data_IF_715292555887
#
_entry.id   IF_715292555887
#
_cell.length_a   1.000
_cell.length_b   1.000
_cell.length_c   1.000
_cell.angle_alpha   90.00
_cell.angle_beta   90.00
_cell.angle_gamma   90.00
#
_symmetry.space_group_name_H-M   'P 1'
#
loop_
_entity.id
_entity.type
_entity.pdbx_description
1 polymer ?
#
# COMPACT_ATOMS: atom_id res chain seq x y z
N UNK A 1 -61.37 -58.23 49.42
CA UNK A 1 -60.32 -59.20 50.17
C UNK A 1 -59.26 -59.25 49.29
N UNK A 2 -58.60 -58.68 50.15
CA UNK A 2 -57.09 -58.63 49.82
C UNK A 2 -56.85 -58.49 48.15
N UNK A 3 -55.74 -57.15 47.72
CA UNK A 3 -54.89 -56.00 49.25
C UNK A 3 -54.46 -54.94 47.94
N UNK A 4 -54.15 -53.82 48.56
CA UNK A 4 -53.81 -52.83 48.39
C UNK A 4 -52.72 -52.26 47.13
N UNK A 5 -52.50 -51.46 46.18
CA UNK A 5 -52.56 -49.78 46.59
C UNK A 5 -51.73 -49.38 45.62
N UNK A 6 -52.34 -48.35 45.23
CA UNK A 6 -51.77 -47.35 44.15
C UNK A 6 -50.02 -46.91 44.17
N UNK A 7 -49.43 -46.75 42.98
CA UNK A 7 -48.32 -45.93 42.63
C UNK A 7 -46.88 -46.14 42.65
N UNK A 8 -46.37 -45.84 41.72
CA UNK A 8 -45.27 -45.91 41.28
C UNK A 8 -44.55 -44.29 40.06
N UNK A 9 -44.17 -43.35 40.36
CA UNK A 9 -43.96 -42.26 39.57
C UNK A 9 -43.14 -42.86 38.39
N UNK A 10 -43.50 -42.25 37.19
CA UNK A 10 -42.59 -41.58 36.25
C UNK A 10 -41.43 -40.99 36.26
N UNK A 11 -40.35 -41.84 36.98
CA UNK A 11 -39.12 -40.92 36.36
C UNK A 11 -38.81 -40.37 35.67
N UNK A 12 -38.78 -38.90 35.23
CA UNK A 12 -38.13 -38.11 33.95
C UNK A 12 -37.37 -37.64 33.88
N UNK A 13 -36.47 -38.48 33.32
CA UNK A 13 -35.23 -38.57 33.05
C UNK A 13 -34.55 -36.75 32.32
N UNK A 14 -34.15 -36.14 33.51
CA UNK A 14 -33.82 -34.99 33.53
C UNK A 14 -32.28 -35.09 33.30
N UNK A 15 -31.62 -35.06 31.70
CA UNK A 15 -30.05 -34.91 31.35
C UNK A 15 -30.20 -34.77 30.23
N UNK A 16 -30.86 -33.74 29.69
CA UNK A 16 -30.92 -33.12 28.56
C UNK A 16 -30.02 -31.83 28.70
N UNK A 17 -28.99 -31.32 27.74
CA UNK A 17 -27.66 -29.90 27.45
C UNK A 17 -27.07 -30.01 28.07
N UNK A 18 -25.62 -30.33 27.88
CA UNK A 18 -24.70 -30.05 28.07
C UNK A 18 -23.26 -29.30 26.70
N UNK A 19 -24.47 -29.25 25.42
CA UNK A 19 -24.01 -29.08 24.37
C UNK A 19 -23.85 -27.81 23.89
N UNK A 20 -24.29 -27.32 23.97
CA UNK A 20 -24.42 -25.38 23.78
C UNK A 20 -23.40 -24.48 24.09
N UNK A 21 -23.19 -24.94 25.21
CA UNK A 21 -21.65 -23.99 25.70
C UNK A 21 -20.33 -24.60 25.14
N UNK A 22 -20.16 -25.60 24.52
CA UNK A 22 -19.22 -25.67 23.02
C UNK A 22 -19.51 -25.27 21.87
N UNK A 23 -20.48 -24.72 21.45
CA UNK A 23 -20.75 -24.22 20.20
C UNK A 23 -19.98 -22.19 20.23
N UNK A 24 -20.46 -22.15 21.45
CA UNK A 24 -20.26 -20.49 21.56
C UNK A 24 -18.64 -20.59 20.87
N UNK A 25 -18.09 -21.33 22.19
CA UNK A 25 -16.36 -20.93 22.33
C UNK A 25 -15.50 -21.60 20.62
N UNK A 26 -16.36 -22.89 19.64
CA UNK A 26 -15.59 -22.84 18.50
C UNK A 26 -16.26 -21.92 17.87
N UNK A 27 -17.74 -21.51 17.79
CA UNK A 27 -17.78 -20.04 16.82
C UNK A 27 -16.71 -18.67 17.33
N UNK A 28 -16.73 -18.77 18.51
CA UNK A 28 -15.47 -17.23 18.83
C UNK A 28 -13.89 -17.91 18.32
N UNK A 29 -13.87 -19.12 18.12
CA UNK A 29 -12.66 -19.29 17.67
C UNK A 29 -12.55 -19.30 16.21
N UNK A 30 -13.49 -19.67 15.37
CA UNK A 30 -13.89 -19.29 14.26
C UNK A 30 -13.70 -18.17 13.76
N UNK A 31 -14.42 -17.16 14.60
CA UNK A 31 -14.63 -15.77 14.34
C UNK A 31 -13.19 -15.22 14.32
N UNK A 32 -12.52 -15.74 15.41
CA UNK A 32 -11.05 -15.27 15.96
C UNK A 32 -10.01 -15.85 14.55
N UNK A 33 -9.82 -16.53 14.00
CA UNK A 33 -8.96 -17.36 13.00
C UNK A 33 -9.53 -16.72 11.63
N UNK A 34 -10.91 -16.76 11.54
CA UNK A 34 -11.25 -15.59 10.63
C UNK A 34 -10.78 -14.08 10.41
N UNK A 35 -10.66 -13.30 11.48
CA UNK A 35 -10.08 -12.20 11.55
C UNK A 35 -8.15 -12.01 11.27
N UNK A 36 -7.42 -13.06 11.57
CA UNK A 36 -6.00 -13.46 11.49
C UNK A 36 -5.61 -13.60 9.59
N UNK A 37 -7.05 -14.03 8.62
CA UNK A 37 -6.84 -14.44 7.78
C UNK A 37 -7.34 -12.98 6.32
N UNK A 38 -7.73 -12.10 7.33
CA UNK A 38 -7.56 -10.61 6.43
C UNK A 38 -5.71 -10.22 5.70
N UNK A 39 -5.31 -11.08 5.00
CA UNK A 39 -4.97 -11.30 3.63
C UNK A 39 -5.00 -9.66 3.37
N UNK A 40 -4.26 -8.29 3.18
CA UNK A 40 -4.20 -6.91 2.32
C UNK A 40 -4.15 -7.26 1.23
N UNK A 41 -5.24 -7.11 0.54
CA UNK A 41 -5.55 -7.27 -0.78
C UNK A 41 -4.23 -6.36 -1.63
N UNK A 42 -3.42 -6.82 -3.03
CA UNK A 42 -2.78 -5.82 -3.46
C UNK A 42 -3.14 -5.86 -4.65
N UNK A 43 -3.01 -4.51 -4.63
CA UNK A 43 -3.82 -4.27 -5.88
C UNK A 43 -2.54 -3.50 -7.31
N UNK A 44 -2.82 -3.77 -8.60
CA UNK A 44 -2.06 -3.14 -9.54
C UNK A 44 -1.81 -2.16 -9.73
N UNK A 45 -0.53 -1.45 -9.47
CA UNK A 45 -1.12 -0.18 -10.36
C UNK A 45 -0.49 0.54 -11.56
N UNK A 46 0.90 -0.94 -11.56
CA UNK A 46 1.67 -0.09 -13.40
C UNK A 46 1.66 -1.57 -13.53
N UNK A 47 1.70 -1.76 -15.13
CA UNK A 47 2.36 -2.82 -15.53
C UNK A 47 3.14 -2.10 -16.93
N UNK A 48 4.30 -3.21 -17.40
CA UNK A 48 5.15 -2.79 -18.37
C UNK A 48 5.98 -2.28 -17.65
N UNK A 49 6.54 -2.10 -16.35
CA UNK A 49 7.24 -1.22 -16.03
C UNK A 49 9.27 -1.93 -16.63
N UNK A 50 10.24 -0.95 -17.01
CA UNK A 50 11.55 -1.12 -16.79
C UNK A 50 12.34 -1.40 -15.44
N UNK A 51 13.05 -2.20 -15.31
CA UNK A 51 13.63 -2.20 -14.11
C UNK A 51 14.17 -1.49 -13.74
N UNK A 52 14.79 -0.04 -13.90
CA UNK A 52 14.95 1.29 -13.65
C UNK A 52 14.06 1.90 -13.23
N UNK A 53 12.73 1.92 -13.61
CA UNK A 53 11.80 2.76 -13.57
C UNK A 53 11.00 2.05 -12.24
N UNK A 54 10.60 1.01 -12.29
CA UNK A 54 9.97 -0.12 -11.12
C UNK A 54 11.20 0.41 -9.71
N UNK A 55 12.12 0.39 -9.84
CA UNK A 55 12.89 -0.01 -8.70
C UNK A 55 12.80 1.47 -8.27
N UNK A 56 13.41 2.44 -9.18
CA UNK A 56 12.62 4.14 -8.75
C UNK A 56 10.87 4.25 -7.74
N UNK A 57 10.33 4.06 -8.22
CA UNK A 57 8.71 3.87 -7.82
C UNK A 57 8.89 3.34 -7.15
N UNK A 58 9.36 1.98 -6.20
CA UNK A 58 9.45 1.47 -5.00
C UNK A 58 10.28 2.22 -4.72
N UNK A 59 11.41 2.40 -4.40
CA UNK A 59 12.10 3.26 -3.32
C UNK A 59 11.55 4.75 -3.15
N UNK A 60 10.64 5.27 -4.42
CA UNK A 60 10.25 6.65 -3.69
C UNK A 60 9.07 6.47 -2.92
N UNK A 61 8.22 5.05 -2.79
CA UNK A 61 6.74 4.99 -2.29
C UNK A 61 7.20 4.40 -0.98
N UNK A 62 8.38 3.31 -0.82
CA UNK A 62 8.82 3.00 0.88
C UNK A 62 9.27 4.09 1.56
N UNK A 63 9.99 5.10 0.81
CA UNK A 63 10.31 6.08 1.22
C UNK A 63 9.22 7.13 2.39
N UNK A 64 8.20 7.54 1.42
CA UNK A 64 6.92 8.01 2.14
C UNK A 64 6.30 7.02 2.85
N UNK A 65 6.14 6.07 3.39
CA UNK A 65 5.95 5.15 4.07
C UNK A 65 4.66 3.95 3.62
N UNK A 66 4.06 3.78 2.18
CA UNK A 66 3.77 3.08 1.50
C UNK A 66 4.36 1.52 1.35
N UNK A 67 3.42 0.81 1.69
CA UNK A 67 3.83 -0.57 1.44
C UNK A 67 3.31 -0.99 -0.35
N UNK A 68 4.61 -1.39 -0.97
CA UNK A 68 4.92 -1.94 -2.05
C UNK A 68 5.58 -3.07 -2.44
N UNK A 69 5.00 -4.06 -3.57
CA UNK A 69 5.43 -5.08 -3.84
C UNK A 69 5.86 -5.21 -5.39
N UNK A 70 7.04 -5.59 -5.71
CA UNK A 70 7.54 -5.63 -7.02
C UNK A 70 7.11 -7.04 -7.31
N UNK A 71 6.34 -7.14 -8.58
CA UNK A 71 6.17 -8.65 -9.27
C UNK A 71 6.81 -8.45 -10.63
N UNK A 72 7.54 -9.63 -10.71
CA UNK A 72 8.45 -9.99 -12.12
C UNK A 72 6.90 -10.32 -13.26
N UNK A 73 7.13 -10.06 -14.26
CA UNK A 73 6.29 -9.86 -15.36
C UNK A 73 6.71 -11.12 -16.78
N UNK A 74 7.94 -11.43 -16.42
CA UNK A 74 8.83 -11.70 -17.01
C UNK A 74 9.19 -10.94 -18.87
N UNK A 75 8.53 -11.60 -19.63
CA UNK A 75 8.58 -10.52 -20.97
C UNK A 75 7.96 -8.99 -21.00
N UNK A 76 7.00 -9.31 -20.30
CA UNK A 76 5.92 -7.48 -20.15
C UNK A 76 6.15 -6.67 -18.96
N UNK A 77 7.43 -6.94 -18.63
CA UNK A 77 8.17 -5.87 -17.55
C UNK A 77 8.11 -6.19 -16.25
N UNK A 78 8.13 -5.07 -15.50
CA UNK A 78 7.52 -5.59 -13.83
C UNK A 78 6.54 -4.93 -13.74
N UNK A 79 5.48 -5.60 -12.65
CA UNK A 79 4.19 -4.84 -12.20
C UNK A 79 4.41 -4.28 -11.11
N UNK A 80 3.79 -3.15 -10.30
CA UNK A 80 3.67 -2.83 -8.80
C UNK A 80 2.45 -2.90 -8.55
N UNK A 81 2.30 -3.59 -6.85
CA UNK A 81 1.51 -3.50 -6.50
C UNK A 81 1.56 -2.75 -5.07
N UNK A 82 -0.04 -2.12 -4.79
CA UNK A 82 0.70 -1.65 -4.01
C UNK A 82 -0.92 -1.80 -2.93
N UNK A 83 -1.07 -1.71 -1.62
CA UNK A 83 -2.26 -2.27 -0.78
C UNK A 83 -3.66 -1.13 -1.14
N UNK A 84 -4.80 -1.82 -1.27
CA UNK A 84 -6.10 -0.98 -1.88
C UNK A 84 -5.93 0.27 -0.95
N UNK A 85 -5.84 0.04 0.37
CA UNK A 85 -6.53 1.05 0.96
C UNK A 85 -5.20 2.32 0.96
N UNK A 86 -4.07 2.03 0.22
CA UNK A 86 -2.96 3.37 -0.11
C UNK A 86 -2.78 3.48 -1.35
N UNK A 87 -3.82 2.91 -2.75
CA UNK A 87 -3.59 3.22 -3.81
C UNK A 87 -3.72 4.71 -4.62
N UNK A 88 -4.52 5.06 -3.56
CA UNK A 88 -5.02 6.83 -3.80
C UNK A 88 -3.92 7.48 -3.85
N UNK A 89 -3.08 7.46 -2.21
CA UNK A 89 -2.09 8.16 -1.78
C UNK A 89 -0.66 7.71 -2.86
N UNK A 90 -0.68 6.47 -2.76
CA UNK A 90 0.18 6.03 -3.97
C UNK A 90 0.50 7.00 -5.53
N UNK A 91 -0.40 7.04 -6.22
CA UNK A 91 -1.12 7.40 -6.96
C UNK A 91 -0.50 8.78 -7.49
N UNK A 92 -0.96 9.67 -6.19
CA UNK A 92 -0.62 11.05 -5.26
C UNK A 92 1.10 11.15 -5.66
N UNK A 93 1.55 10.54 -4.77
CA UNK A 93 3.33 10.29 -4.82
C UNK A 93 3.59 10.12 -6.04
N UNK A 94 3.66 9.05 -6.77
CA UNK A 94 4.26 8.73 -8.39
C UNK A 94 3.99 10.05 -9.25
N UNK A 95 2.38 10.56 -9.31
CA UNK A 95 2.27 11.66 -9.92
C UNK A 95 2.95 12.78 -9.76
N UNK A 96 3.12 13.53 -8.47
CA UNK A 96 4.10 14.72 -7.87
C UNK A 96 5.09 14.64 -8.71
N UNK A 97 6.04 13.07 -8.34
CA UNK A 97 7.64 12.69 -8.59
C UNK A 97 7.42 12.53 -9.87
N UNK A 98 6.70 12.86 -10.92
CA UNK A 98 7.07 12.31 -12.71
C UNK A 98 7.01 10.98 -12.98
N UNK A 99 6.59 10.15 -11.78
CA UNK A 99 6.72 8.61 -12.10
C UNK A 99 6.19 7.53 -12.80
N UNK A 100 5.51 7.35 -13.64
CA UNK A 100 7.21 6.43 -14.10
C UNK A 100 7.83 7.78 -15.17
N UNK A 101 9.07 7.61 -15.47
CA UNK A 101 9.72 8.69 -15.76
C UNK A 101 9.42 8.46 -17.57
N UNK A 102 9.67 9.55 -18.03
CA UNK A 102 9.28 8.96 -19.66
C UNK A 102 10.91 8.67 -20.52
N UNK A 103 10.62 8.11 -21.19
CA UNK A 103 11.50 7.90 -22.06
C UNK A 103 12.30 8.73 -23.10
N UNK A 104 12.88 9.22 -23.52
CA UNK A 104 14.10 9.96 -24.20
C UNK A 104 14.20 8.51 -25.51
N UNK A 105 14.03 9.10 -26.06
CA UNK A 105 14.12 8.53 -27.82
C UNK A 105 15.66 8.40 -28.02
N UNK A 106 16.82 7.63 -28.43
CA UNK A 106 18.14 7.93 -28.56
C UNK A 106 18.60 8.13 -30.00
N UNK A 107 19.35 8.93 -30.11
CA UNK A 107 19.74 9.62 -31.57
C UNK A 107 19.66 8.32 -32.76
N UNK A 108 20.29 7.15 -32.03
CA UNK A 108 19.84 5.72 -33.09
C UNK A 108 18.63 5.65 -33.60
N UNK A 109 17.63 5.96 -32.78
CA UNK A 109 16.32 5.45 -32.89
C UNK A 109 15.60 6.30 -33.56
N UNK A 110 16.21 7.90 -33.67
CA UNK A 110 15.56 8.85 -34.28
C UNK A 110 16.51 8.34 -35.98
N UNK A 111 16.92 8.14 -36.42
CA UNK A 111 17.97 8.10 -37.74
C UNK A 111 17.85 6.67 -38.21
N UNK A 112 17.42 5.28 -37.55
CA UNK A 112 17.26 4.26 -38.07
C UNK A 112 15.64 3.44 -38.74
N UNK A 113 15.37 4.45 -38.71
CA UNK A 113 13.89 4.79 -39.69
C UNK A 113 13.51 5.58 -41.25
N UNK A 114 14.72 4.31 -42.13
CA UNK A 114 14.62 4.62 -43.56
C UNK A 114 14.23 5.55 -44.18
N UNK A 115 14.99 5.00 -45.90
CA UNK A 115 14.64 6.50 -47.12
C UNK A 115 15.84 6.75 -47.58
N UNK A 116 16.53 6.02 -48.49
CA UNK A 116 18.07 6.22 -49.48
C UNK A 116 17.99 7.55 -49.89
N UNK A 117 16.81 8.68 -49.65
CA UNK A 117 16.84 9.53 -50.34
C UNK A 117 15.68 10.36 -49.21
N UNK A 118 16.82 11.35 -48.41
CA UNK A 118 15.40 11.88 -47.73
C UNK A 118 15.56 13.47 -48.05
N UNK A 119 14.61 14.19 -48.28
CA UNK A 119 14.51 15.89 -47.93
C UNK A 119 15.02 16.79 -47.08
N UNK A 120 15.92 17.78 -47.51
CA UNK A 120 16.45 18.88 -47.10
C UNK A 120 15.26 18.89 -45.57
N UNK A 121 14.39 19.46 -45.60
CA UNK A 121 13.71 19.54 -44.60
C UNK A 121 13.35 18.66 -44.00
N UNK A 122 12.95 17.52 -43.92
CA UNK A 122 13.15 16.58 -43.47
C UNK A 122 14.13 16.28 -42.70
N UNK A 123 15.37 16.11 -43.18
CA UNK A 123 17.04 15.94 -42.28
C UNK A 123 17.09 17.17 -41.22
N UNK A 124 16.55 17.85 -41.44
CA UNK A 124 16.18 19.39 -40.74
C UNK A 124 15.58 18.97 -39.89
N UNK A 125 13.98 18.74 -39.47
CA UNK A 125 13.36 18.31 -38.71
C UNK A 125 13.77 17.19 -37.64
N UNK A 126 14.56 15.87 -38.28
CA UNK A 126 14.76 14.98 -37.80
C UNK A 126 16.33 15.33 -36.93
N UNK A 127 17.02 16.47 -37.04
CA UNK A 127 18.39 17.00 -36.51
C UNK A 127 17.62 17.46 -35.06
N UNK A 128 16.48 18.80 -35.59
CA UNK A 128 15.64 19.39 -34.38
C UNK A 128 15.21 18.53 -33.16
N UNK A 129 14.68 17.30 -33.95
CA UNK A 129 14.30 16.50 -33.02
C UNK A 129 15.41 15.31 -32.18
N UNK A 130 15.84 15.00 -32.92
CA UNK A 130 17.17 14.32 -31.92
C UNK A 130 18.02 15.34 -31.23
N UNK A 131 18.31 16.91 -31.24
CA UNK A 131 18.94 17.68 -30.39
C UNK A 131 17.50 17.93 -29.41
N UNK A 132 16.66 18.38 -29.50
CA UNK A 132 15.70 18.16 -28.31
C UNK A 132 15.82 17.25 -27.48
N UNK A 133 15.41 15.71 -28.11
CA UNK A 133 15.88 14.63 -27.43
C UNK A 133 16.95 14.02 -26.44
N UNK A 134 18.00 14.71 -26.94
CA UNK A 134 19.22 14.51 -26.70
C UNK A 134 19.61 15.44 -25.01
N UNK A 135 19.40 17.01 -25.55
CA UNK A 135 19.09 17.86 -24.67
C UNK A 135 18.58 17.54 -23.72
N UNK A 136 17.10 16.87 -23.82
CA UNK A 136 15.52 16.71 -23.11
C UNK A 136 16.47 15.33 -21.72
N UNK A 137 16.81 14.96 -22.39
CA UNK A 137 17.73 13.32 -21.28
C UNK A 137 18.77 13.62 -20.70
N UNK A 138 20.37 14.87 -21.18
CA UNK A 138 20.94 15.66 -20.23
C UNK A 138 20.29 16.00 -19.46
N UNK A 139 19.53 17.21 -19.88
CA UNK A 139 19.31 18.45 -18.33
C UNK A 139 18.12 17.17 -17.24
N UNK A 140 17.49 16.34 -17.55
CA UNK A 140 16.35 15.40 -16.73
C UNK A 140 17.62 14.39 -16.15
N UNK A 141 18.84 14.65 -16.31
CA UNK A 141 19.81 13.97 -15.43
C UNK A 141 20.29 14.76 -14.28
N UNK A 142 20.09 16.20 -13.93
CA UNK A 142 20.39 17.00 -13.18
C UNK A 142 20.06 17.16 -11.94
N UNK A 143 20.04 16.79 -10.35
CA UNK A 143 19.31 16.14 -9.62
C UNK A 143 18.45 17.29 -8.72
N UNK A 144 17.53 16.78 -8.68
CA UNK A 144 16.10 17.21 -8.45
C UNK A 144 15.25 17.71 -9.44
N UNK A 145 16.00 17.30 -10.84
CA UNK A 145 14.81 17.48 -11.86
C UNK A 145 14.09 16.02 -12.33
N UNK A 146 12.63 16.71 -12.42
CA UNK A 146 11.65 15.68 -12.43
C UNK A 146 11.41 15.28 -13.96
N UNK A 147 11.40 16.56 -14.66
CA UNK A 147 11.06 16.51 -15.93
C UNK A 147 11.69 17.57 -16.95
N UNK A 148 11.83 17.54 -18.30
CA UNK A 148 12.47 18.01 -19.71
C UNK A 148 12.03 18.19 -20.11
N UNK A 149 12.08 19.86 -20.70
CA UNK A 149 11.10 19.07 -22.62
C UNK A 149 11.70 20.03 -22.98
N UNK A 150 12.61 19.79 -24.30
CA UNK A 150 13.29 20.99 -25.25
C UNK A 150 12.14 21.16 -26.63
N UNK A 151 12.29 22.11 -27.19
CA UNK A 151 11.64 22.39 -28.02
C UNK A 151 12.55 23.23 -29.10
N UNK A 152 13.13 22.73 -30.29
CA UNK A 152 13.97 23.25 -31.17
C UNK A 152 13.13 23.97 -32.21
N UNK A 153 13.66 25.37 -32.29
CA UNK A 153 13.03 25.73 -34.02
C UNK A 153 14.30 25.59 -34.84
N UNK A 154 14.44 25.25 -35.80
CA UNK A 154 16.19 25.18 -36.72
C UNK A 154 15.23 26.55 -37.63
N UNK A 155 16.50 27.12 -37.51
CA UNK A 155 16.93 28.23 -38.28
C UNK A 155 16.74 27.51 -40.00
N UNK A 156 16.44 28.68 -41.25
CA UNK A 156 16.67 28.12 -42.42
C UNK A 156 16.97 29.53 -43.19
N UNK A 157 17.59 29.40 -44.37
CA UNK A 157 17.36 30.28 -45.28
C UNK A 157 16.87 30.17 -46.34
N UNK A 158 16.24 31.03 -46.74
CA UNK A 158 15.01 31.57 -48.11
C UNK A 158 15.82 31.78 -49.27
N UNK A 159 16.58 31.24 -49.93
CA UNK A 159 17.37 31.54 -50.91
C UNK A 159 16.57 32.80 -51.97
N UNK A 160 15.07 32.43 -52.11
CA UNK A 160 14.23 32.90 -53.16
C UNK A 160 13.60 34.13 -52.36
N UNK A 161 13.94 34.50 -51.04
CA UNK A 161 13.15 35.49 -50.41
C UNK A 161 14.26 36.48 -49.81
N UNK A 162 15.47 36.02 -50.12
CA UNK A 162 16.47 36.82 -49.22
C UNK A 162 16.37 36.78 -47.37
N UNK A 163 15.71 35.73 -47.42
CA UNK A 163 15.35 36.33 -45.60
C UNK A 163 15.87 34.74 -45.11
N UNK A 164 16.74 35.16 -43.66
CA UNK A 164 16.85 34.16 -42.92
C UNK A 164 16.11 34.30 -41.80
N UNK A 165 15.42 32.97 -41.31
CA UNK A 165 15.00 33.00 -39.89
C UNK A 165 16.06 32.28 -38.98
N UNK A 166 16.20 32.71 -38.20
CA UNK A 166 17.32 32.18 -37.48
C UNK A 166 16.83 31.38 -36.15
N UNK A 167 17.50 30.30 -35.67
CA UNK A 167 17.28 29.33 -34.82
C UNK A 167 16.78 30.20 -33.41
N UNK A 168 15.68 29.11 -33.00
CA UNK A 168 15.50 29.52 -31.47
C UNK A 168 15.31 28.04 -30.63
N UNK A 169 14.75 28.29 -29.32
CA UNK A 169 14.96 27.10 -27.81
C UNK A 169 14.32 27.63 -26.83
N UNK A 170 13.00 26.64 -27.23
CA UNK A 170 12.56 26.67 -25.49
C UNK A 170 12.63 25.55 -24.44
N UNK A 171 13.09 25.86 -23.41
CA UNK A 171 13.46 24.99 -22.61
C UNK A 171 12.44 25.03 -20.97
N UNK A 172 11.80 23.93 -20.80
CA UNK A 172 10.83 23.60 -19.43
C UNK A 172 11.79 22.44 -18.42
N UNK A 173 11.70 22.90 -17.72
CA UNK A 173 12.09 22.01 -16.71
C UNK A 173 11.43 22.18 -15.62
N UNK A 174 11.13 20.63 -15.19
CA UNK A 174 10.10 21.06 -13.77
C UNK A 174 10.62 20.15 -12.69
N UNK A 175 11.45 20.56 -11.34
CA UNK A 175 12.22 20.48 -10.51
C UNK A 175 11.58 20.59 -9.23
N UNK A 176 12.30 19.91 -8.31
CA UNK A 176 11.95 19.73 -6.60
C UNK A 176 12.61 21.27 -5.91
N UNK A 177 12.00 21.77 -5.01
CA UNK A 177 12.48 23.21 -4.21
C UNK A 177 14.08 23.17 -4.19
N UNK A 178 14.79 22.05 -3.55
CA UNK A 178 15.84 21.70 -3.08
C UNK A 178 16.86 21.63 -4.23
N UNK A 179 16.16 21.99 -5.68
CA UNK A 179 17.40 21.36 -6.99
C UNK A 179 18.23 22.94 -7.25
N UNK A 180 19.33 21.92 -7.45
CA UNK A 180 20.58 23.35 -7.99
C UNK A 180 20.34 23.85 -9.31
N UNK A 181 19.24 23.37 -10.03
CA UNK A 181 19.05 23.83 -11.20
C UNK A 181 18.46 25.46 -11.44
N UNK A 182 18.30 25.94 -10.13
CA UNK A 182 17.95 26.87 -10.69
C UNK A 182 19.03 27.72 -10.81
N UNK A 183 19.81 27.67 -10.02
CA UNK A 183 21.47 28.30 -10.33
C UNK A 183 21.96 28.33 -11.37
N UNK A 184 21.54 27.10 -11.82
CA UNK A 184 22.43 26.56 -13.04
C UNK A 184 21.80 27.23 -14.71
N UNK A 185 20.68 28.01 -14.49
CA UNK A 185 20.45 28.48 -15.07
C UNK A 185 21.23 29.44 -16.59
N UNK A 186 22.37 30.06 -16.11
CA UNK A 186 23.17 30.63 -17.10
C UNK A 186 24.23 29.47 -18.37
N UNK A 187 24.52 28.29 -17.71
CA UNK A 187 25.18 27.37 -18.18
C UNK A 187 24.11 26.80 -18.89
N UNK A 188 22.55 26.48 -18.50
CA UNK A 188 21.72 25.57 -19.12
C UNK A 188 21.30 26.38 -20.86
N UNK A 189 21.60 27.70 -20.46
CA UNK A 189 21.25 28.29 -21.63
C UNK A 189 22.48 28.34 -22.44
N UNK A 190 23.97 28.54 -22.24
CA UNK A 190 25.14 28.43 -22.75
C UNK A 190 24.96 26.96 -23.54
N UNK A 191 24.93 25.87 -22.45
CA UNK A 191 25.24 24.49 -23.32
C UNK A 191 23.96 24.32 -24.69
N UNK A 192 23.03 24.92 -24.36
CA UNK A 192 21.53 25.02 -25.43
C UNK A 192 22.29 25.92 -26.56
N UNK A 193 22.70 27.36 -26.44
CA UNK A 193 23.03 27.81 -27.15
C UNK A 193 24.37 26.96 -28.37
N UNK A 194 25.03 27.00 -27.80
CA UNK A 194 26.24 25.78 -28.27
C UNK A 194 25.58 24.30 -28.45
N UNK A 195 24.76 23.97 -28.72
CA UNK A 195 23.86 22.59 -28.76
C UNK A 195 23.95 22.36 -30.50
N UNK A 196 23.39 24.17 -31.10
CA UNK A 196 22.79 24.09 -32.31
C UNK A 196 23.64 25.31 -32.72
N UNK A 197 23.96 25.15 -33.79
CA UNK A 197 24.42 26.20 -34.99
C UNK A 197 23.61 27.23 -34.88
N UNK A 198 24.15 28.64 -35.37
CA UNK A 198 23.80 29.72 -35.05
C UNK A 198 22.47 30.32 -33.87
N UNK A 199 22.91 29.74 -32.99
CA UNK A 199 21.65 29.69 -31.99
C UNK A 199 22.20 30.96 -30.77
N UNK A 200 21.89 31.88 -30.68
CA UNK A 200 22.53 32.69 -29.80
C UNK A 200 21.30 32.51 -28.73
N UNK A 201 22.64 32.91 -27.49
CA UNK A 201 21.83 33.06 -26.11
C UNK A 201 20.52 33.75 -25.49
N UNK A 202 20.35 34.64 -26.18
CA UNK A 202 18.97 35.36 -26.34
C UNK A 202 18.11 35.09 -26.89
N UNK A 203 18.09 33.87 -27.59
CA UNK A 203 16.94 32.96 -28.45
C UNK A 203 16.80 31.78 -27.73
N UNK A 204 16.84 31.87 -26.59
CA UNK A 204 16.93 30.20 -25.71
C UNK A 204 16.19 31.41 -24.69
N UNK A 205 15.24 30.60 -24.48
CA UNK A 205 13.91 30.55 -23.04
C UNK A 205 13.73 29.79 -22.32
N UNK A 206 13.86 29.82 -20.92
CA UNK A 206 14.06 28.66 -20.36
C UNK A 206 12.90 29.23 -19.35
N UNK A 207 12.32 28.05 -19.12
CA UNK A 207 11.39 28.00 -17.54
C UNK A 207 11.38 26.68 -16.92
N UNK A 208 11.47 27.38 -15.64
CA UNK A 208 11.54 26.57 -14.65
C UNK A 208 10.42 26.77 -13.43
N UNK A 209 9.96 25.38 -13.22
CA UNK A 209 8.64 25.02 -12.33
C UNK A 209 8.84 23.87 -11.09
N UNK A 210 8.81 24.70 -10.17
CA UNK A 210 9.18 24.00 -8.85
C UNK A 210 7.71 23.25 -8.62
N UNK A 211 8.04 22.25 -8.35
CA UNK A 211 6.81 21.30 -7.64
C UNK A 211 6.82 21.75 -6.15
N UNK A 212 5.27 22.26 -6.15
CA UNK A 212 4.48 23.07 -4.69
C UNK A 212 4.54 21.34 -3.88
N UNK A 213 5.25 20.83 -3.42
CA UNK A 213 4.72 19.94 -2.20
C UNK A 213 4.09 20.55 -1.09
N UNK A 214 2.44 20.32 -1.08
CA UNK A 214 1.65 20.21 0.39
C UNK A 214 2.21 19.08 1.39
N UNK A 215 2.94 19.18 2.25
CA UNK A 215 3.22 18.55 3.29
C UNK A 215 1.88 17.73 3.95
N UNK A 216 1.46 16.59 3.03
CA UNK A 216 0.20 15.96 3.28
C UNK A 216 1.71 14.94 4.02
N UNK A 217 1.37 15.02 5.76
CA UNK A 217 1.96 13.98 6.20
C UNK A 217 0.29 13.55 6.15
N UNK A 218 0.48 11.73 5.53
CA UNK A 218 -0.80 11.28 5.48
C UNK A 218 -1.05 10.94 6.97
N UNK A 219 -1.95 11.52 7.47
CA UNK A 219 -2.78 10.96 8.60
C UNK A 219 -3.49 10.13 8.20
N UNK A 220 -2.83 9.41 8.07
CA UNK A 220 -3.57 7.17 8.54
C UNK A 220 -5.00 7.75 9.52
N UNK A 221 -5.66 7.54 9.02
CA UNK A 221 -6.85 7.27 9.95
C UNK A 221 -6.59 6.14 10.79
N UNK A 222 -6.12 6.93 12.56
CA UNK A 222 -6.26 6.33 13.11
C UNK A 222 -8.02 6.22 13.72
N UNK A 223 -8.15 4.78 13.03
CA UNK A 223 -9.79 4.33 13.12
C UNK A 223 -9.48 4.22 14.92
N UNK A 224 -10.00 5.15 15.29
CA UNK A 224 -9.68 5.17 17.13
C UNK A 224 -11.26 4.20 17.40
N UNK A 225 -11.44 2.83 17.65
CA UNK A 225 -12.73 2.10 17.83
C UNK A 225 -12.32 2.09 19.51
N UNK A 226 -13.65 2.79 20.39
CA UNK A 226 -13.36 3.55 21.84
C UNK A 226 -12.37 3.71 22.21
N UNK A 227 -11.68 4.54 22.13
CA UNK A 227 -10.23 5.19 22.56
C UNK A 227 -9.11 3.98 22.50
N UNK A 228 -9.10 2.92 22.23
CA UNK A 228 -7.91 2.32 21.92
C UNK A 228 -7.47 1.92 20.50
N UNK A 229 -6.32 2.56 19.82
CA UNK A 229 -5.76 2.31 18.65
C UNK A 229 -5.64 0.80 18.88
N UNK A 230 -6.67 0.25 17.80
CA UNK A 230 -6.47 -0.80 17.69
C UNK A 230 -5.03 -2.00 16.46
N UNK A 231 -4.59 -0.71 15.70
CA UNK A 231 -3.31 -0.72 15.02
C UNK A 231 -2.62 0.16 14.84
N UNK A 232 -1.19 -0.09 15.99
CA UNK A 232 -0.22 0.88 15.78
C UNK A 232 0.54 0.26 14.90
N UNK A 233 1.06 1.29 14.16
CA UNK A 233 1.71 1.39 12.24
C UNK A 233 3.17 0.84 13.56
N UNK A 234 3.66 0.51 12.27
CA UNK A 234 4.59 -0.80 11.65
C UNK A 234 4.54 -2.11 12.88
N UNK A 235 4.40 -3.13 12.44
CA UNK A 235 4.35 -4.47 12.80
C UNK A 235 5.74 -4.86 14.24
N UNK A 236 6.01 -3.82 15.23
CA UNK A 236 6.11 -3.80 16.31
C UNK A 236 6.01 -5.31 16.55
N UNK A 237 7.43 -6.30 17.17
CA UNK A 237 7.52 -7.73 17.76
C UNK A 237 6.18 -7.34 18.90
N UNK A 238 6.16 -6.45 19.78
CA UNK A 238 5.33 -6.75 21.08
C UNK A 238 3.73 -6.83 20.25
N UNK A 239 3.52 -6.34 19.76
CA UNK A 239 2.09 -6.74 19.32
C UNK A 239 1.67 -8.01 18.94
N UNK A 240 2.33 -8.67 18.09
CA UNK A 240 2.41 -10.23 18.01
C UNK A 240 2.41 -11.22 19.03
N UNK A 241 3.57 -10.52 20.14
CA UNK A 241 3.90 -11.08 21.90
C UNK A 241 2.64 -10.79 22.41
N UNK A 242 2.24 -9.30 22.54
CA UNK A 242 0.89 -8.61 23.52
C UNK A 242 -0.05 -9.69 23.16
N UNK A 243 -0.82 -10.18 21.71
CA UNK A 243 -1.67 -11.09 21.50
C UNK A 243 -1.41 -12.68 21.62
N UNK A 244 -0.16 -13.10 21.40
CA UNK A 244 0.01 -14.24 22.08
C UNK A 244 0.14 -14.69 23.34
N UNK A 245 0.83 -13.34 24.15
CA UNK A 245 0.37 -13.64 25.88
C UNK A 245 -1.10 -13.46 26.20
N UNK A 246 -2.17 -12.70 25.52
CA UNK A 246 -3.22 -12.72 25.60
C UNK A 246 -3.76 -14.23 25.06
N UNK A 247 -3.82 -14.68 24.11
CA UNK A 247 -3.93 -16.31 23.65
C UNK A 247 -3.41 -17.76 24.57
N UNK A 248 -2.13 -17.10 25.27
CA UNK A 248 -1.87 -17.85 26.34
C UNK A 248 -2.66 -18.21 26.93
N UNK A 249 -3.31 -16.77 27.60
CA UNK A 249 -3.88 -16.69 28.79
C UNK A 249 -5.12 -16.82 29.12
N UNK A 250 -6.00 -17.03 27.39
CA UNK A 250 -7.04 -17.39 27.15
C UNK A 250 -6.99 -19.00 27.16
N UNK A 251 -5.90 -19.43 26.75
CA UNK A 251 -6.30 -21.03 26.61
C UNK A 251 -5.88 -21.99 28.39
N UNK A 252 -4.58 -21.04 29.03
CA UNK A 252 -4.63 -21.18 30.80
C UNK A 252 -6.02 -21.55 31.20
N UNK A 253 -6.41 -20.18 30.60
CA UNK A 253 -7.84 -19.76 31.57
C UNK A 253 -9.30 -21.14 31.06
N UNK A 254 -8.98 -21.81 29.62
CA UNK A 254 -10.03 -22.69 29.58
C UNK A 254 -9.57 -24.05 29.88
N UNK A 255 -7.85 -24.10 30.24
CA UNK A 255 -7.57 -25.48 30.68
C UNK A 255 -8.40 -25.80 32.13
N UNK A 256 -7.91 -24.05 32.80
CA UNK A 256 -8.49 -24.38 34.13
C UNK A 256 -9.88 -24.00 34.65
N UNK A 257 -10.38 -23.96 33.63
CA UNK A 257 -12.26 -23.95 33.78
C UNK A 257 -12.56 -25.34 33.36
N UNK A 258 -12.39 -25.93 32.13
CA UNK A 258 -12.08 -27.79 32.35
C UNK A 258 -11.32 -28.37 33.19
N UNK A 259 -10.41 -28.18 34.03
CA UNK A 259 -9.85 -28.69 35.06
C UNK A 259 -10.56 -28.66 36.21
N UNK A 260 -11.52 -27.38 36.58
CA UNK A 260 -12.59 -27.38 37.72
C UNK A 260 -13.69 -27.96 37.63
N UNK A 261 -14.48 -28.18 36.03
CA UNK A 261 -15.25 -28.63 35.62
C UNK A 261 -15.36 -30.35 36.23
N UNK A 262 -13.96 -30.99 35.70
CA UNK A 262 -13.44 -32.47 36.01
C UNK A 262 -13.87 -32.42 37.40
N UNK A 263 -12.84 -31.82 38.04
CA UNK A 263 -12.65 -31.62 39.37
C UNK A 263 -13.84 -31.70 40.64
N UNK A 264 -15.35 -30.93 39.68
CA UNK A 264 -16.56 -30.74 40.28
C UNK A 264 -17.26 -32.85 40.38
N UNK A 265 -16.78 -33.60 39.22
CA UNK A 265 -17.57 -34.44 38.94
C UNK A 265 -16.66 -35.56 39.93
N UNK A 266 -15.26 -35.67 40.32
CA UNK A 266 -14.89 -36.16 41.31
C UNK A 266 -15.16 -36.32 42.41
N UNK A 267 -15.90 -35.14 43.12
CA UNK A 267 -16.16 -35.07 44.67
C UNK A 267 -17.05 -36.17 44.73
N UNK A 268 -16.61 -37.05 45.55
CA UNK A 268 -17.58 -38.31 46.02
C UNK A 268 -18.46 -37.40 47.21
N UNK A 269 -20.05 -37.46 47.09
CA UNK A 269 -20.38 -36.62 47.90
C UNK A 269 -20.97 -37.95 49.34
N UNK A 270 -19.96 -38.02 50.10
CA UNK A 270 -19.91 -38.74 51.43
C UNK A 270 -21.81 -39.15 51.69
N UNK A 271 -22.07 -40.29 51.53
CA UNK A 271 -23.45 -40.86 52.48
C UNK A 271 -23.50 -40.77 53.33
N UNK A 272 -23.98 -40.49 54.40
CA UNK A 272 -24.05 -40.22 55.70
C UNK A 272 -24.86 -41.57 55.87
N UNK A 273 -24.17 -43.26 56.50
CA UNK A 273 -24.82 -43.80 57.58
C UNK A 273 -25.20 -43.53 58.84
N UNK A 274 -25.88 -43.42 58.99
CA UNK A 274 -27.09 -43.57 60.39
C UNK A 274 -27.68 -44.17 60.24
N UNK A 275 -27.99 -44.94 61.32
CA UNK A 275 -28.77 -46.30 61.87
C UNK A 275 -29.99 -46.44 62.93
N UNK A 276 -31.03 -45.27 62.24
CA UNK A 276 -31.95 -45.56 63.51
C UNK A 276 -33.40 -45.37 61.75
N UNK A 277 -34.30 -45.87 62.02
CA UNK A 277 -35.70 -45.73 61.27
C UNK A 277 -36.50 -44.49 61.97
N UNK A 278 -36.17 -43.68 60.81
CA UNK A 278 -37.43 -42.88 60.87
C UNK A 278 -37.25 -41.51 59.59
N UNK A 279 -37.92 -41.55 58.90
CA UNK A 279 -37.93 -40.53 57.93
C UNK A 279 -39.25 -39.60 58.06
N UNK A 280 -39.17 -38.31 59.20
CA UNK A 280 -40.11 -37.84 59.27
C UNK A 280 -39.56 -36.45 58.10
N UNK A 281 -40.83 -36.06 57.09
CA UNK A 281 -41.13 -34.45 56.96
C UNK A 281 -40.28 -34.01 55.84
N UNK A 282 -40.44 -34.33 54.35
CA UNK A 282 -40.08 -32.71 53.84
C UNK A 282 -41.52 -31.70 53.87
N UNK A 283 -40.79 -30.37 54.08
CA UNK A 283 -40.96 -28.71 54.26
C UNK A 283 -40.17 -27.99 53.34
N UNK A 284 -40.50 -27.39 52.05
CA UNK A 284 -39.92 -26.54 51.23
C UNK A 284 -40.24 -24.69 51.74
N UNK A 285 -39.73 -23.96 52.13
CA UNK A 285 -39.33 -22.83 52.00
C UNK A 285 -40.57 -21.91 52.11
N UNK A 286 -40.40 -20.83 52.78
CA UNK A 286 -40.32 -19.27 53.12
C UNK A 286 -42.14 -18.49 53.35
N UNK A 287 -42.58 -17.82 53.97
CA UNK A 287 -41.01 -16.10 54.24
C UNK A 287 -41.79 -15.55 55.18
N UNK A 288 -40.62 -14.78 55.53
CA UNK A 288 -41.28 -12.98 56.16
C UNK A 288 -41.88 -12.72 57.61
N UNK A 289 -41.09 -12.47 58.69
CA UNK A 289 -41.13 -11.49 59.66
C UNK A 289 -40.42 -11.35 60.71
N UNK A 290 -39.88 -9.89 60.93
CA UNK A 290 -39.77 -9.29 62.22
C UNK A 290 -37.77 -10.26 62.52
#
# INVERSE_FOLDING_TARGET
MLLTDRYIVKATDSNVYPLKKWDNILLLFIIFFSIIFISGCKLEVYKGLTEDQVNEMVATLIYRGIDVEKSPGGKEGFSLLVAEEQLISALEILKKNALPRENYVSLGEVFSGQGMISSQSEERARMAYAISQELANTFSRIDGVLTTRVHVVPGYTDQAVDSKILPSMGIFIRHTPDSPVVNMLPSIREVAAKSLPDLEYDRTSVMLLPVQEPLTIPSMGSSTFLGISLFPERGSPYFLIGMGIIFLAIIFGIFFCIGLVLFQKDIPIAKKIDNDGSISGEQTIKPEEQ
#
